data_IF_159816598650
#
_entry.id   IF_159816598650
#
_cell.length_a   1.000
_cell.length_b   1.000
_cell.length_c   1.000
_cell.angle_alpha   90.00
_cell.angle_beta   90.00
_cell.angle_gamma   90.00
#
_symmetry.space_group_name_H-M   'P 1'
#
loop_
_entity.id
_entity.type
_entity.pdbx_description
1 polymer ?
#
# COMPACT_ATOMS: atom_id res chain seq x y z
N UNK A 1 28.88 -2.46 -32.03
CA UNK A 1 29.97 -2.26 -30.87
C UNK A 1 29.51 -2.89 -30.06
N UNK A 2 30.08 -4.38 -28.83
CA UNK A 2 29.45 -4.51 -27.97
C UNK A 2 29.08 -4.30 -26.73
N UNK A 3 27.66 -4.31 -26.40
CA UNK A 3 27.45 -4.62 -24.73
C UNK A 3 27.60 -5.57 -24.64
N UNK A 4 28.42 -6.16 -24.02
CA UNK A 4 28.31 -7.69 -22.80
C UNK A 4 27.62 -7.50 -21.91
N UNK A 5 26.18 -8.03 -21.94
CA UNK A 5 25.25 -7.95 -20.32
C UNK A 5 26.13 -9.22 -20.27
N UNK A 6 26.96 -8.89 -18.90
CA UNK A 6 27.10 -9.99 -17.97
C UNK A 6 26.35 -10.22 -17.16
N UNK A 7 25.52 -11.33 -17.49
CA UNK A 7 24.55 -12.45 -16.65
C UNK A 7 25.65 -13.50 -16.28
N UNK A 8 26.28 -13.17 -15.17
CA UNK A 8 27.35 -13.74 -14.46
C UNK A 8 26.70 -15.17 -14.03
N UNK A 9 26.94 -16.40 -14.66
CA UNK A 9 26.38 -18.07 -14.15
C UNK A 9 26.83 -17.91 -12.83
N UNK A 10 25.77 -18.24 -12.04
CA UNK A 10 25.97 -18.25 -10.55
C UNK A 10 26.67 -19.75 -10.29
N UNK A 11 27.16 -20.15 -9.53
CA UNK A 11 28.08 -20.89 -9.64
C UNK A 11 27.16 -22.55 -9.31
N UNK A 12 27.08 -23.29 -9.26
CA UNK A 12 26.57 -24.68 -9.14
C UNK A 12 26.32 -24.74 -7.78
N UNK A 13 27.61 -24.51 -6.66
CA UNK A 13 27.23 -24.62 -5.24
C UNK A 13 26.67 -23.20 -5.06
N UNK A 14 26.68 -22.30 -5.07
CA UNK A 14 26.14 -20.97 -4.86
C UNK A 14 24.62 -21.22 -5.36
N UNK A 15 24.05 -21.83 -6.14
CA UNK A 15 22.16 -22.17 -6.96
C UNK A 15 22.11 -22.90 -5.64
N UNK A 16 22.77 -24.14 -5.29
CA UNK A 16 22.15 -25.26 -4.16
C UNK A 16 22.19 -24.49 -2.95
N UNK A 17 23.06 -23.44 -2.26
CA UNK A 17 22.75 -23.19 -1.34
C UNK A 17 21.50 -22.10 -1.51
N UNK A 18 21.68 -21.05 -2.03
CA UNK A 18 20.70 -20.34 -2.71
C UNK A 18 19.12 -21.12 -2.63
N UNK A 19 18.51 -22.22 -3.53
CA UNK A 19 17.87 -23.74 -3.37
C UNK A 19 17.31 -23.73 -1.94
N UNK A 20 18.49 -23.96 -1.33
CA UNK A 20 18.23 -24.42 -0.15
C UNK A 20 17.95 -24.02 0.93
N UNK A 21 17.75 -22.66 0.88
CA UNK A 21 17.46 -21.58 2.16
C UNK A 21 16.12 -21.31 1.48
N UNK A 22 15.67 -20.86 0.20
CA UNK A 22 14.48 -21.17 -0.34
C UNK A 22 13.51 -22.07 0.27
N UNK A 23 14.07 -23.56 -0.16
CA UNK A 23 13.28 -24.31 0.46
C UNK A 23 12.91 -24.59 1.62
N UNK A 24 13.87 -24.25 2.53
CA UNK A 24 13.76 -24.56 3.94
C UNK A 24 13.01 -23.21 4.61
N UNK A 25 12.54 -22.07 3.63
CA UNK A 25 11.75 -20.62 4.61
C UNK A 25 10.41 -21.16 4.24
N UNK A 26 10.29 -21.94 2.71
CA UNK A 26 9.14 -21.60 1.79
C UNK A 26 8.43 -23.34 3.09
N UNK A 27 9.00 -23.90 3.63
CA UNK A 27 8.54 -25.39 3.94
C UNK A 27 8.29 -25.07 5.94
N UNK A 28 8.69 -23.54 6.30
CA UNK A 28 7.86 -23.41 7.38
C UNK A 28 7.07 -22.50 6.94
N UNK A 29 7.05 -21.47 5.94
CA UNK A 29 5.76 -20.71 5.76
C UNK A 29 4.69 -21.10 5.04
N UNK A 30 4.68 -22.42 4.58
CA UNK A 30 3.17 -23.42 4.43
C UNK A 30 2.91 -24.38 5.79
N UNK A 31 3.74 -24.37 6.83
CA UNK A 31 3.38 -25.06 8.48
C UNK A 31 2.58 -23.86 8.94
N UNK A 32 3.17 -22.18 8.97
CA UNK A 32 2.58 -21.21 9.13
C UNK A 32 1.34 -20.85 8.79
N UNK A 33 1.21 -20.86 6.93
CA UNK A 33 0.20 -20.54 6.58
C UNK A 33 -1.30 -21.73 7.11
N UNK A 34 -0.85 -23.03 7.40
CA UNK A 34 -1.61 -24.29 8.08
C UNK A 34 -2.23 -23.44 9.17
N UNK A 35 -1.02 -23.32 9.85
CA UNK A 35 -1.80 -22.89 11.29
C UNK A 35 -2.52 -21.35 11.52
N UNK A 36 -2.63 -20.69 10.53
CA UNK A 36 -2.95 -19.25 10.78
C UNK A 36 -4.29 -19.48 10.02
N UNK A 37 -4.84 -20.57 9.42
CA UNK A 37 -6.34 -20.64 8.86
C UNK A 37 -6.22 -20.55 7.50
N UNK A 38 -5.44 -20.08 6.87
CA UNK A 38 -4.97 -19.26 5.24
C UNK A 38 -5.47 -20.44 3.99
N UNK A 39 -5.32 -21.62 4.75
CA UNK A 39 -5.94 -23.14 3.27
C UNK A 39 -7.20 -22.90 3.51
N UNK A 40 -8.28 -22.26 2.86
CA UNK A 40 -9.30 -23.08 2.50
C UNK A 40 -9.64 -24.23 3.37
N UNK A 41 -10.45 -24.56 3.82
CA UNK A 41 -10.99 -25.72 4.91
C UNK A 41 -10.64 -26.12 5.92
N UNK A 42 -9.55 -25.02 6.40
CA UNK A 42 -8.73 -26.09 7.43
C UNK A 42 -9.17 -24.67 8.57
N UNK A 43 -9.44 -25.23 9.81
CA UNK A 43 -9.51 -24.61 10.80
C UNK A 43 -7.78 -24.28 11.72
N UNK A 44 -7.68 -22.99 11.94
CA UNK A 44 -6.79 -22.81 12.96
C UNK A 44 -6.58 -23.32 13.85
N UNK A 45 -5.10 -23.78 14.13
CA UNK A 45 -4.71 -24.68 15.10
C UNK A 45 -5.07 -24.48 16.60
N UNK A 46 -5.80 -25.09 17.30
CA UNK A 46 -5.84 -24.35 18.85
C UNK A 46 -4.78 -24.69 19.66
N UNK A 47 -3.54 -24.88 19.40
CA UNK A 47 -1.55 -25.08 20.07
C UNK A 47 -1.14 -24.16 19.67
N UNK A 48 -1.44 -22.94 19.98
CA UNK A 48 -0.78 -21.71 19.19
C UNK A 48 0.63 -21.65 19.75
N UNK A 49 0.80 -21.45 21.07
CA UNK A 49 1.92 -20.89 21.78
C UNK A 49 3.38 -21.60 21.74
N UNK A 50 3.34 -23.09 21.93
CA UNK A 50 4.57 -23.62 21.89
C UNK A 50 5.15 -23.66 20.06
N UNK A 51 4.30 -24.31 19.50
CA UNK A 51 4.33 -24.21 17.88
C UNK A 51 5.47 -23.21 17.53
N UNK A 52 4.46 -22.37 17.80
CA UNK A 52 4.94 -20.77 17.07
C UNK A 52 6.06 -20.05 17.57
N UNK A 53 6.61 -20.24 18.56
CA UNK A 53 7.77 -20.40 19.34
C UNK A 53 8.71 -21.43 19.18
N UNK A 54 8.54 -22.18 18.78
CA UNK A 54 9.51 -23.05 17.46
C UNK A 54 9.26 -22.77 16.43
N UNK A 55 8.80 -22.65 15.50
CA UNK A 55 8.88 -21.89 14.09
C UNK A 55 9.78 -20.86 14.12
N UNK A 56 9.35 -19.85 15.22
CA UNK A 56 10.15 -18.66 14.75
C UNK A 56 11.41 -18.81 15.09
N UNK A 57 12.38 -19.67 16.12
CA UNK A 57 13.11 -19.89 16.45
C UNK A 57 13.58 -20.85 15.18
N UNK A 58 13.17 -21.89 14.68
CA UNK A 58 13.71 -22.12 13.47
C UNK A 58 13.89 -21.53 11.93
N UNK A 59 13.01 -19.92 11.94
CA UNK A 59 13.37 -19.02 11.21
C UNK A 59 14.22 -18.57 11.39
N UNK A 60 14.72 -18.29 12.19
CA UNK A 60 15.95 -17.38 13.31
C UNK A 60 17.57 -18.10 12.92
N UNK A 61 17.24 -19.17 13.13
CA UNK A 61 18.15 -20.28 12.87
C UNK A 61 18.50 -20.54 11.40
N UNK A 62 17.75 -20.46 10.50
CA UNK A 62 18.18 -20.52 9.16
C UNK A 62 18.39 -19.34 8.47
N UNK A 63 18.00 -18.43 8.86
CA UNK A 63 18.34 -17.04 7.99
C UNK A 63 19.95 -16.75 8.67
N UNK A 64 19.85 -16.88 10.17
CA UNK A 64 21.28 -17.15 10.47
C UNK A 64 22.37 -17.92 9.52
N UNK A 65 21.84 -18.58 9.32
CA UNK A 65 22.77 -20.07 9.16
C UNK A 65 23.45 -19.40 7.66
N UNK A 66 22.25 -18.94 6.74
CA UNK A 66 22.46 -18.34 5.68
C UNK A 66 23.08 -17.03 5.16
N UNK A 67 23.05 -16.19 6.41
CA UNK A 67 23.65 -15.31 6.72
C UNK A 67 25.05 -14.78 5.87
N UNK A 68 25.48 -13.40 5.16
CA UNK A 68 27.04 -13.24 4.92
C UNK A 68 27.71 -13.74 5.91
N UNK A 69 29.04 -14.78 6.01
CA UNK A 69 29.59 -14.44 4.12
C UNK A 69 28.94 -15.80 3.70
N UNK A 70 28.09 -16.42 4.07
CA UNK A 70 27.21 -18.23 3.73
C UNK A 70 27.45 -17.91 1.94
N UNK A 71 26.19 -16.78 2.05
CA UNK A 71 25.45 -16.27 1.00
C UNK A 71 26.07 -14.55 0.56
N UNK A 72 26.71 -14.14 -0.31
CA UNK A 72 26.79 -12.54 -0.95
C UNK A 72 25.63 -12.26 -0.55
N UNK A 73 26.11 -10.71 0.11
CA UNK A 73 25.27 -9.99 0.52
C UNK A 73 24.16 -9.30 -0.65
N UNK A 74 24.61 -8.99 -1.58
CA UNK A 74 23.54 -8.80 -2.60
C UNK A 74 22.40 -9.51 -3.42
N UNK A 75 22.74 -10.90 -2.97
CA UNK A 75 21.90 -12.22 -2.95
C UNK A 75 20.97 -12.59 -1.99
N UNK A 76 21.70 -12.35 -0.75
CA UNK A 76 20.98 -12.69 1.21
C UNK A 76 19.91 -11.71 1.26
N UNK A 77 20.15 -10.38 0.94
CA UNK A 77 19.19 -9.14 1.48
C UNK A 77 17.99 -8.98 0.72
N UNK A 78 17.98 -9.25 -0.53
CA UNK A 78 16.85 -8.74 -1.76
C UNK A 78 15.81 -9.96 -1.32
N UNK A 79 16.51 -11.30 -1.02
CA UNK A 79 16.05 -12.67 -0.61
C UNK A 79 14.92 -12.03 0.88
N UNK A 80 15.83 -11.68 1.54
CA UNK A 80 15.83 -11.41 3.28
C UNK A 80 14.16 -10.50 3.25
N UNK A 81 14.25 -9.83 2.25
CA UNK A 81 12.81 -8.55 1.98
C UNK A 81 11.70 -9.29 1.70
N UNK A 82 12.29 -10.20 0.53
CA UNK A 82 11.10 -11.21 -0.13
C UNK A 82 10.57 -12.24 1.07
N UNK A 83 11.10 -12.23 1.86
CA UNK A 83 10.81 -13.22 2.99
C UNK A 83 9.85 -12.79 3.97
N UNK A 84 10.49 -11.21 4.30
CA UNK A 84 9.44 -10.48 5.12
C UNK A 84 8.34 -10.25 4.44
N UNK A 85 8.08 -9.92 3.15
CA UNK A 85 6.87 -9.97 2.46
C UNK A 85 5.90 -11.32 2.50
N UNK A 86 6.31 -12.56 2.84
CA UNK A 86 5.88 -13.33 2.47
C UNK A 86 5.23 -13.89 4.32
N UNK A 87 5.98 -13.47 5.12
CA UNK A 87 5.90 -13.65 6.35
C UNK A 87 4.52 -12.39 6.97
N UNK A 88 4.69 -11.69 6.21
CA UNK A 88 3.48 -10.44 6.00
C UNK A 88 2.11 -10.99 5.56
N UNK A 89 2.47 -11.66 4.94
CA UNK A 89 0.98 -12.55 4.30
C UNK A 89 0.74 -13.34 4.98
N UNK A 90 1.53 -14.16 5.42
CA UNK A 90 0.67 -15.29 6.70
C UNK A 90 0.50 -14.03 8.38
N UNK A 91 0.72 -13.40 7.94
CA UNK A 91 0.43 -12.60 9.54
C UNK A 91 1.23 -12.26 10.58
N UNK A 92 2.80 -13.13 10.13
CA UNK A 92 3.51 -13.43 11.52
C UNK A 92 4.87 -11.92 11.65
N UNK A 93 3.34 -10.82 12.00
CA UNK A 93 4.49 -9.40 11.92
C UNK A 93 5.30 -9.38 12.62
N UNK A 94 5.49 -10.30 13.87
CA UNK A 94 7.08 -9.95 14.33
C UNK A 94 8.12 -10.46 14.01
N UNK A 95 7.60 -11.66 13.97
CA UNK A 95 8.89 -12.22 13.00
C UNK A 95 9.39 -11.53 11.26
N UNK A 96 8.22 -11.04 10.61
CA UNK A 96 8.86 -10.15 9.57
C UNK A 96 9.78 -8.93 9.61
N UNK A 97 8.93 -7.90 10.60
CA UNK A 97 9.50 -6.67 11.37
C UNK A 97 10.91 -7.08 11.57
N UNK A 98 11.27 -8.30 12.79
CA UNK A 98 12.92 -8.43 13.35
C UNK A 98 13.05 -9.00 12.85
N UNK A 99 12.88 -9.63 12.10
CA UNK A 99 14.05 -11.11 11.39
C UNK A 99 14.31 -10.44 9.88
N UNK A 100 13.63 -9.99 9.17
CA UNK A 100 13.76 -9.83 7.54
C UNK A 100 13.93 -7.84 7.42
N UNK A 101 12.75 -7.52 7.70
CA UNK A 101 12.93 -6.10 7.61
C UNK A 101 14.01 -5.06 8.17
N UNK A 102 14.06 -5.04 9.49
CA UNK A 102 14.63 -4.30 10.67
C UNK A 102 16.02 -4.70 10.76
N UNK A 103 16.09 -6.10 10.34
CA UNK A 103 17.17 -6.97 10.73
C UNK A 103 18.24 -6.22 9.25
N UNK A 104 17.50 -5.92 8.34
CA UNK A 104 18.48 -4.97 6.99
C UNK A 104 18.42 -4.06 6.95
N UNK A 105 17.87 -2.69 7.10
CA UNK A 105 17.65 -1.72 8.12
C UNK A 105 18.93 -1.73 8.89
N UNK A 106 19.30 -2.12 9.90
CA UNK A 106 20.36 -2.26 10.76
C UNK A 106 21.72 -2.51 10.20
N UNK A 107 21.81 -3.63 9.05
CA UNK A 107 22.92 -4.28 8.64
C UNK A 107 23.36 -3.61 7.08
N UNK A 108 22.39 -2.86 6.64
CA UNK A 108 22.60 -2.00 5.26
C UNK A 108 23.60 -1.57 4.68
N UNK A 109 24.48 -0.51 6.02
CA UNK A 109 25.44 -0.14 5.52
C UNK A 109 26.99 -0.45 6.64
N UNK A 110 26.68 -1.85 7.02
CA UNK A 110 27.56 -2.74 7.53
C UNK A 110 27.80 -3.62 6.72
N UNK A 111 27.49 -3.90 5.86
CA UNK A 111 27.28 -5.33 4.24
C UNK A 111 27.95 -4.85 3.21
N UNK A 112 28.35 -3.58 2.98
CA UNK A 112 29.01 -3.70 1.56
C UNK A 112 28.12 -3.41 0.63
N UNK A 113 26.83 -3.32 1.29
CA UNK A 113 25.66 -3.29 0.12
C UNK A 113 26.19 -1.88 -0.69
N UNK A 114 26.36 -1.11 -0.64
CA UNK A 114 26.42 0.13 -1.33
C UNK A 114 27.74 -0.49 -2.24
N UNK A 115 28.51 -0.88 -2.34
CA UNK A 115 29.72 -1.50 -3.25
C UNK A 115 29.25 -2.43 -4.02
N UNK A 116 28.07 -3.09 -3.94
CA UNK A 116 27.82 -3.93 -4.50
C UNK A 116 26.06 -4.05 -5.31
N UNK A 117 25.50 -2.89 -5.06
CA UNK A 117 24.34 -3.19 -5.47
C UNK A 117 24.49 -1.19 -6.18
N UNK A 118 23.40 -1.27 -6.82
CA UNK A 118 23.18 0.27 -7.84
C UNK A 118 22.72 1.19 -6.39
N UNK A 119 23.07 2.25 -6.63
CA UNK A 119 22.19 3.23 -5.62
C UNK A 119 20.73 3.56 -5.51
N UNK A 120 20.19 2.90 -6.90
CA UNK A 120 18.52 2.99 -7.10
C UNK A 120 18.15 1.38 -6.35
N UNK A 121 18.73 0.02 -6.94
CA UNK A 121 18.64 -0.74 -6.30
C UNK A 121 18.65 -0.85 -4.64
N UNK A 122 20.00 -0.45 -4.35
CA UNK A 122 19.57 -0.08 -2.84
C UNK A 122 19.01 0.45 -1.90
N UNK A 123 18.32 2.12 -2.58
CA UNK A 123 17.42 2.84 -2.52
C UNK A 123 16.06 2.00 -2.24
N UNK A 124 15.59 1.53 -3.47
CA UNK A 124 14.53 0.61 -3.22
C UNK A 124 14.40 -0.40 -2.52
N UNK A 125 15.57 -1.21 -2.10
CA UNK A 125 15.33 -2.26 -1.36
C UNK A 125 14.97 -1.49 0.57
N UNK A 126 16.26 -0.24 0.66
CA UNK A 126 15.70 0.29 1.77
C UNK A 126 14.17 0.57 1.94
N UNK A 127 13.70 1.32 1.11
CA UNK A 127 11.93 1.67 1.25
C UNK A 127 11.25 1.20 1.24
N UNK A 128 11.44 -0.04 0.22
CA UNK A 128 10.45 -1.17 0.37
C UNK A 128 10.42 -2.13 2.20
N UNK A 129 11.85 -2.27 2.40
CA UNK A 129 11.82 -2.91 3.74
C UNK A 129 11.38 -1.88 4.86
N UNK A 130 11.42 -0.67 4.81
CA UNK A 130 10.86 0.05 5.63
C UNK A 130 9.17 0.39 5.40
N UNK A 131 8.77 0.07 4.47
CA UNK A 131 7.69 -0.03 4.47
C UNK A 131 7.04 -1.10 5.08
N UNK A 132 7.67 -2.07 4.67
CA UNK A 132 7.53 -3.84 5.70
C UNK A 132 7.08 -3.27 7.00
N UNK A 133 8.00 -2.90 7.40
CA UNK A 133 8.58 -2.85 9.15
C UNK A 133 7.49 -2.01 9.28
N UNK A 134 7.21 -0.82 9.11
CA UNK A 134 5.73 0.04 9.42
C UNK A 134 4.71 -0.18 9.25
N UNK A 135 4.62 -1.38 8.36
CA UNK A 135 2.75 -2.47 8.23
C UNK A 135 2.97 -3.35 9.17
N UNK A 136 4.08 -3.98 8.94
CA UNK A 136 4.53 -5.18 10.72
C UNK A 136 4.16 -4.11 11.87
N UNK A 137 5.19 -3.36 12.21
CA UNK A 137 4.39 -2.93 13.57
C UNK A 137 3.49 -1.94 13.83
N UNK A 138 2.37 -1.72 12.70
CA UNK A 138 1.55 -1.09 12.91
C UNK A 138 0.10 -2.40 13.35
N UNK A 139 0.07 -3.66 12.59
CA UNK A 139 -0.39 -4.89 12.50
C UNK A 139 -0.14 -5.13 14.76
N UNK A 140 1.26 -4.78 15.11
CA UNK A 140 1.33 -5.58 15.94
C UNK A 140 1.09 -4.76 16.87
N UNK A 141 0.58 -3.28 16.86
CA UNK A 141 0.19 -2.41 17.89
C UNK A 141 -1.59 -2.74 17.83
N UNK A 142 -2.20 -2.78 16.52
CA UNK A 142 -3.27 -3.55 16.80
C UNK A 142 -4.04 -4.34 17.19
N UNK A 143 -3.04 -5.13 17.28
CA UNK A 143 -2.78 -6.78 17.87
C UNK A 143 -3.21 -6.52 19.26
N UNK A 144 -3.04 -5.38 20.08
CA UNK A 144 -2.42 -5.08 21.43
C UNK A 144 -3.86 -3.70 21.62
N UNK A 145 -4.41 -3.25 20.74
CA UNK A 145 -5.12 -2.21 20.72
C UNK A 145 -6.05 -2.28 19.70
N UNK A 146 -7.02 -3.01 19.23
CA UNK A 146 -8.18 -3.04 18.05
C UNK A 146 -8.92 -1.90 17.32
N UNK A 147 -9.36 -1.42 18.76
CA UNK A 147 -10.29 -0.56 18.59
C UNK A 147 -9.48 0.78 19.06
N UNK A 148 -8.11 1.47 19.10
CA UNK A 148 -7.47 2.15 19.14
C UNK A 148 -7.99 3.03 20.30
N UNK A 149 -7.91 2.75 21.28
CA UNK A 149 -8.80 2.96 22.83
C UNK A 149 -7.49 3.92 23.62
N UNK A 150 -6.31 3.16 23.04
CA UNK A 150 -4.93 3.71 24.05
C UNK A 150 -4.35 5.21 23.50
N UNK A 151 -4.19 6.01 23.74
CA UNK A 151 -3.58 7.40 22.81
C UNK A 151 -1.66 6.94 22.78
N UNK A 152 -1.50 6.37 23.16
CA UNK A 152 0.00 5.98 23.16
C UNK A 152 -0.18 5.31 21.53
N UNK A 153 -1.24 4.01 21.60
CA UNK A 153 -1.59 3.78 20.45
C UNK A 153 -2.00 4.52 18.78
N UNK A 154 -2.80 5.01 19.08
CA UNK A 154 -3.06 6.35 18.39
C UNK A 154 -1.95 7.28 17.49
N UNK A 155 -0.82 7.53 18.86
CA UNK A 155 0.52 8.26 18.52
C UNK A 155 1.65 7.40 17.60
N UNK A 156 1.54 6.47 17.74
CA UNK A 156 2.73 5.22 17.14
C UNK A 156 2.14 4.99 15.47
N UNK A 157 0.48 4.70 15.64
CA UNK A 157 0.12 4.92 14.16
C UNK A 157 0.43 6.02 13.23
N UNK A 158 0.08 7.15 14.05
CA UNK A 158 0.55 8.54 13.47
C UNK A 158 2.49 8.60 13.06
N UNK A 159 2.97 8.04 14.05
CA UNK A 159 4.39 8.06 13.87
C UNK A 159 4.63 7.65 12.42
N UNK A 160 4.19 5.92 12.05
CA UNK A 160 4.30 5.15 10.99
C UNK A 160 3.45 5.63 9.46
N UNK A 161 2.32 6.53 9.75
CA UNK A 161 2.18 7.59 9.08
C UNK A 161 3.05 8.61 8.80
N UNK A 162 3.43 9.04 9.13
CA UNK A 162 4.98 10.33 9.14
C UNK A 162 5.62 9.17 8.04
N UNK A 163 6.19 8.17 8.87
CA UNK A 163 7.31 7.58 8.02
C UNK A 163 7.36 7.07 6.58
N UNK A 164 5.48 6.58 6.51
CA UNK A 164 5.31 6.99 5.11
C UNK A 164 5.35 8.29 4.34
N UNK A 165 4.76 9.09 4.87
CA UNK A 165 5.11 10.34 4.48
C UNK A 165 6.48 10.91 3.66
N UNK A 166 7.49 10.52 4.55
CA UNK A 166 8.73 10.56 4.00
C UNK A 166 9.42 9.62 2.83
N UNK A 167 9.15 8.40 3.00
CA UNK A 167 9.28 7.74 1.77
C UNK A 167 8.48 8.01 0.38
N UNK A 168 7.36 8.34 0.96
CA UNK A 168 6.45 9.13 -0.31
C UNK A 168 7.09 10.16 -0.84
N UNK A 169 7.95 11.13 -0.33
CA UNK A 169 8.41 12.65 -0.84
C UNK A 169 9.97 11.86 -0.96
N UNK A 170 11.00 10.74 -1.01
CA UNK A 170 11.59 10.08 -1.67
C UNK A 170 11.53 9.36 -2.89
N UNK A 171 10.17 8.76 -3.09
CA UNK A 171 9.79 8.19 -4.37
C UNK A 171 9.29 8.75 -5.41
N UNK A 172 8.56 10.26 -4.96
CA UNK A 172 7.91 11.12 -5.81
C UNK A 172 8.86 11.67 -6.68
N UNK A 173 10.50 11.63 -6.52
CA UNK A 173 11.27 12.31 -7.57
C UNK A 173 11.59 11.47 -8.59
N UNK A 174 11.44 10.16 -8.74
CA UNK A 174 11.86 9.12 -9.10
C UNK A 174 11.21 8.04 -10.11
N UNK A 175 10.50 8.60 -11.43
CA UNK A 175 9.99 7.65 -11.88
C UNK A 175 9.64 6.25 -12.23
N UNK A 176 11.19 5.70 -11.83
CA UNK A 176 11.15 4.26 -12.12
C UNK A 176 11.16 3.39 -10.63
N UNK A 177 10.45 4.27 -9.53
CA UNK A 177 10.31 3.91 -8.37
C UNK A 177 8.79 3.89 -8.35
N UNK A 178 7.57 4.80 -9.23
CA UNK A 178 6.64 4.42 -9.24
C UNK A 178 5.79 3.56 -8.37
N UNK A 179 5.92 2.20 -9.06
CA UNK A 179 5.73 0.77 -8.09
C UNK A 179 5.87 1.02 -6.44
N UNK A 180 6.89 1.61 -5.94
CA UNK A 180 6.49 1.85 -4.24
C UNK A 180 5.82 2.89 -3.88
N UNK A 181 5.46 3.82 -4.89
CA UNK A 181 4.66 5.14 -4.63
C UNK A 181 3.35 4.39 -4.68
N UNK A 182 3.15 3.76 -5.16
CA UNK A 182 1.92 2.82 -5.45
C UNK A 182 1.34 1.80 -4.12
N UNK A 183 2.24 1.02 -3.73
CA UNK A 183 2.42 0.27 -2.76
C UNK A 183 2.61 1.33 -1.24
N UNK A 184 2.99 2.38 -1.49
CA UNK A 184 2.80 3.25 0.15
C UNK A 184 1.80 3.79 -0.12
N UNK A 185 0.86 3.96 -0.83
CA UNK A 185 -0.40 4.61 -0.87
C UNK A 185 -1.49 3.41 -0.11
N UNK A 186 -1.07 2.19 -0.77
CA UNK A 186 -1.72 1.10 -0.37
C UNK A 186 -1.69 1.04 1.50
N UNK A 187 -0.08 1.05 2.17
CA UNK A 187 0.19 1.31 3.28
C UNK A 187 -0.59 2.38 3.79
N UNK A 188 -0.54 3.62 3.78
CA UNK A 188 -1.20 4.64 4.46
C UNK A 188 -2.59 4.15 4.23
N UNK A 189 -3.17 4.02 2.91
CA UNK A 189 -4.63 3.80 3.42
C UNK A 189 -4.96 2.50 4.35
N UNK A 190 -4.03 1.72 4.74
CA UNK A 190 -4.50 0.70 5.62
C UNK A 190 -4.20 0.93 6.63
N UNK A 191 -3.04 1.63 7.20
CA UNK A 191 -3.06 2.65 8.43
C UNK A 191 -3.82 3.35 8.89
N UNK A 192 -4.68 4.42 8.04
CA UNK A 192 -5.27 5.38 7.97
C UNK A 192 -7.28 4.42 8.38
N UNK A 193 -7.17 3.14 7.97
CA UNK A 193 -8.57 2.64 8.07
C UNK A 193 -9.32 2.45 9.50
N UNK A 194 -8.26 2.03 10.21
CA UNK A 194 -8.91 1.78 11.62
C UNK A 194 -8.78 3.51 12.51
N UNK A 195 -8.45 4.33 11.87
CA UNK A 195 -8.04 5.85 12.37
C UNK A 195 -9.87 6.43 12.23
N UNK A 196 -9.76 6.42 10.64
CA UNK A 196 -11.15 6.75 10.21
C UNK A 196 -12.53 5.76 11.11
N UNK A 197 -12.69 4.59 10.82
CA UNK A 197 -13.32 3.85 11.77
C UNK A 197 -13.51 4.13 13.11
N UNK A 198 -12.33 4.65 14.37
CA UNK A 198 -12.69 4.97 15.04
C UNK A 198 -12.54 6.37 15.87
N UNK A 199 -13.20 7.45 14.76
CA UNK A 199 -13.29 8.48 14.74
C UNK A 199 -12.17 9.43 15.18
N UNK A 200 -10.99 9.13 14.14
CA UNK A 200 -9.91 9.54 14.24
C UNK A 200 -9.41 10.25 12.97
N UNK A 201 -10.64 10.42 12.42
CA UNK A 201 -10.60 10.90 10.45
C UNK A 201 -9.95 11.98 10.60
N UNK A 202 -9.95 13.21 11.55
CA UNK A 202 -9.11 14.84 11.41
C UNK A 202 -7.65 14.42 11.20
N UNK A 203 -7.10 13.52 12.12
CA UNK A 203 -5.51 13.23 11.91
C UNK A 203 -5.23 11.84 11.06
N UNK A 204 -5.79 11.35 10.02
CA UNK A 204 -6.05 10.61 9.00
C UNK A 204 -5.91 11.09 7.07
N UNK A 205 -6.75 12.35 7.36
CA UNK A 205 -7.19 12.75 6.26
C UNK A 205 -5.84 13.44 5.32
N UNK A 206 -5.12 14.02 5.83
CA UNK A 206 -3.55 14.51 5.19
C UNK A 206 -2.77 13.17 5.04
N UNK A 207 -2.74 12.41 5.46
CA UNK A 207 -1.90 11.06 4.57
C UNK A 207 -2.89 10.14 3.38
N UNK A 208 -4.34 10.81 3.26
CA UNK A 208 -5.23 9.70 2.36
C UNK A 208 -4.81 10.68 1.36
N UNK A 209 -4.90 12.17 1.40
CA UNK A 209 -4.55 13.00 0.63
C UNK A 209 -3.03 13.12 0.06
N UNK A 210 -2.31 13.12 0.94
CA UNK A 210 -0.67 12.58 0.31
C UNK A 210 -0.79 11.97 -0.32
N UNK A 211 -1.05 10.35 -0.38
CA UNK A 211 -1.17 9.29 -0.84
C UNK A 211 -1.67 9.28 -2.28
N UNK A 212 -2.79 10.19 -2.58
CA UNK A 212 -3.81 10.52 -3.69
C UNK A 212 -2.81 11.42 -4.82
N UNK A 213 -2.49 11.87 -4.03
CA UNK A 213 -1.59 12.78 -4.40
C UNK A 213 -0.25 12.65 -5.10
N UNK A 214 0.34 11.79 -4.23
CA UNK A 214 1.64 10.99 -4.93
C UNK A 214 1.13 10.40 -6.36
N UNK A 215 0.14 9.72 -6.21
CA UNK A 215 -0.58 8.69 -7.35
C UNK A 215 -0.61 9.69 -8.33
N UNK A 216 -1.10 10.51 -8.45
CA UNK A 216 -1.41 11.92 -9.55
C UNK A 216 0.11 12.51 -10.32
N UNK A 217 1.16 12.59 -9.11
CA UNK A 217 2.07 13.04 -9.48
C UNK A 217 2.85 11.94 -10.30
N UNK A 218 2.67 10.62 -10.40
CA UNK A 218 3.75 9.83 -11.38
C UNK A 218 2.70 9.24 -12.29
N UNK A 219 2.78 9.64 -13.44
CA UNK A 219 2.95 9.09 -14.90
C UNK A 219 2.56 7.55 -14.99
N UNK A 220 3.73 7.07 -14.80
CA UNK A 220 2.51 5.33 -14.80
C UNK A 220 1.59 4.96 -14.22
N UNK A 221 1.33 5.80 -13.07
CA UNK A 221 0.32 5.02 -12.11
C UNK A 221 -1.06 6.16 -12.36
N UNK A 222 -0.56 6.90 -13.43
CA UNK A 222 -2.04 7.84 -14.06
C UNK A 222 -2.79 6.85 -15.49
N UNK A 223 -2.67 5.35 -15.14
CA UNK A 223 -3.30 4.79 -16.22
C UNK A 223 -4.79 4.03 -15.89
N UNK A 224 -5.50 3.13 -16.43
CA UNK A 224 -6.77 2.68 -16.50
C UNK A 224 -6.40 1.32 -15.37
N UNK A 225 -5.29 0.58 -15.65
CA UNK A 225 -4.71 -0.21 -14.30
C UNK A 225 -5.12 0.52 -12.97
N UNK A 226 -4.94 1.20 -13.04
CA UNK A 226 -4.57 1.97 -11.22
C UNK A 226 -5.81 2.96 -11.06
N UNK A 227 -7.23 3.16 -11.98
CA UNK A 227 -7.86 4.00 -11.68
C UNK A 227 -8.78 4.09 -10.17
N UNK A 228 -9.74 2.59 -10.13
CA UNK A 228 -9.89 2.51 -9.22
C UNK A 228 -9.06 2.41 -7.70
N UNK A 229 -7.92 2.41 -7.71
CA UNK A 229 -7.53 2.51 -6.37
C UNK A 229 -7.38 4.16 -6.25
N UNK A 230 -7.03 4.99 -7.48
CA UNK A 230 -7.27 6.28 -7.15
C UNK A 230 -8.60 6.42 -6.53
N UNK A 231 -9.41 5.89 -7.30
CA UNK A 231 -11.00 6.71 -7.25
C UNK A 231 -11.32 6.16 -5.64
N UNK A 232 -11.19 5.21 -5.25
CA UNK A 232 -11.05 4.41 -3.54
C UNK A 232 -10.25 5.49 -2.78
N UNK A 233 -9.03 5.85 -3.43
CA UNK A 233 -8.46 6.99 -2.45
C UNK A 233 -9.24 8.13 -2.06
N UNK A 234 -10.04 8.59 -3.25
CA UNK A 234 -10.41 9.99 -3.61
C UNK A 234 -11.95 10.39 -2.51
N UNK A 235 -12.27 8.45 -2.50
CA UNK A 235 -13.66 8.82 -1.67
C UNK A 235 -13.16 8.36 -0.53
N UNK A 236 -12.33 7.82 0.28
CA UNK A 236 -11.33 7.65 1.51
C UNK A 236 -11.32 9.24 1.94
N UNK A 237 -10.98 10.48 1.25
CA UNK A 237 -10.37 11.47 1.62
C UNK A 237 -11.39 12.51 1.79
N UNK A 238 -12.75 12.30 1.14
CA UNK A 238 -14.02 12.80 0.79
C UNK A 238 -14.76 12.23 2.35
N UNK A 239 -14.80 10.94 2.40
CA UNK A 239 -15.11 10.37 3.55
C UNK A 239 -14.74 10.84 5.15
N UNK A 240 -13.41 10.84 5.26
CA UNK A 240 -12.53 11.40 6.38
C UNK A 240 -12.82 12.99 6.68
N UNK A 241 -13.13 13.79 5.30
CA UNK A 241 -13.55 15.26 5.78
C UNK A 241 -14.66 15.21 6.27
N UNK A 242 -16.02 14.43 5.27
CA UNK A 242 -17.25 14.18 6.17
C UNK A 242 -17.48 13.91 7.76
N UNK A 243 -16.58 13.00 8.44
CA UNK A 243 -16.24 12.46 9.85
C UNK A 243 -15.34 13.95 10.33
N UNK A 244 -14.56 14.40 10.11
CA UNK A 244 -14.16 15.67 10.46
C UNK A 244 -14.85 16.71 11.00
N UNK A 245 -15.00 17.09 11.84
CA UNK A 245 -15.54 18.33 12.39
C UNK A 245 -14.55 19.45 12.64
N UNK A 246 -14.34 20.90 12.29
CA UNK A 246 -13.56 21.79 12.52
C UNK A 246 -14.92 22.80 13.38
N UNK A 247 -14.03 23.58 14.52
CA UNK A 247 -15.13 24.48 15.47
C UNK A 247 -14.71 25.99 14.53
N UNK A 248 -15.52 26.30 14.07
CA UNK A 248 -15.49 28.07 13.91
C UNK A 248 -14.97 28.68 15.23
N UNK A 249 -14.48 30.09 14.77
CA UNK A 249 -14.27 31.32 15.72
C UNK A 249 -15.51 30.68 16.54
N UNK A 250 -16.63 31.40 16.48
CA UNK A 250 -18.10 31.24 17.18
C UNK A 250 -18.23 29.93 17.85
N UNK A 251 -17.88 28.89 17.86
CA UNK A 251 -17.51 27.77 18.72
C UNK A 251 -19.13 26.70 17.52
N UNK A 252 -19.14 26.81 16.48
CA UNK A 252 -20.10 26.14 15.80
C UNK A 252 -19.15 24.91 15.26
N UNK A 253 -20.13 24.09 15.39
CA UNK A 253 -19.26 22.75 14.57
C UNK A 253 -19.82 22.84 13.02
N UNK A 254 -18.50 23.35 11.75
CA UNK A 254 -18.84 23.22 10.91
C UNK A 254 -18.08 21.87 10.25
N UNK A 255 -19.04 21.42 9.38
CA UNK A 255 -18.55 20.39 8.91
C UNK A 255 -17.79 20.48 7.21
N UNK A 256 -16.45 19.99 6.93
CA UNK A 256 -16.09 20.12 6.02
C UNK A 256 -16.42 19.47 4.91
N UNK A 257 -18.11 19.76 4.86
CA UNK A 257 -18.85 19.65 3.30
C UNK A 257 -17.71 20.26 2.07
N UNK A 258 -17.56 21.47 1.90
CA UNK A 258 -16.93 22.40 1.13
C UNK A 258 -15.82 21.52 0.91
N UNK A 259 -14.62 21.31 1.35
CA UNK A 259 -13.22 20.37 1.40
C UNK A 259 -13.81 19.08 0.32
N UNK A 260 -14.32 18.63 0.94
CA UNK A 260 -14.97 17.04 0.42
C UNK A 260 -15.33 17.08 -1.41
N UNK A 261 -16.81 18.27 -1.28
CA UNK A 261 -17.03 18.99 -2.42
C UNK A 261 -15.85 18.93 -3.58
N UNK A 262 -14.51 20.03 -3.02
CA UNK A 262 -13.57 19.90 -4.05
C UNK A 262 -12.49 19.23 -4.22
N UNK A 263 -12.59 18.18 -3.22
CA UNK A 263 -11.65 16.66 -3.82
C UNK A 263 -12.17 15.97 -4.52
N UNK A 264 -13.66 15.91 -4.31
CA UNK A 264 -14.64 14.92 -5.60
C UNK A 264 -14.25 15.36 -6.54
N UNK A 265 -14.77 16.41 -7.42
CA UNK A 265 -14.46 16.99 -7.87
C UNK A 265 -13.79 17.07 -8.66
N UNK A 266 -12.40 17.20 -7.99
CA UNK A 266 -10.68 16.74 -8.21
C UNK A 266 -10.50 15.47 -8.91
N UNK A 267 -11.35 14.83 -8.09
CA UNK A 267 -11.37 13.37 -8.55
C UNK A 267 -11.85 12.83 -9.79
N UNK A 268 -13.43 13.79 -10.08
CA UNK A 268 -13.96 13.26 -11.10
C UNK A 268 -13.42 13.69 -12.17
N UNK A 269 -12.65 14.96 -12.10
CA UNK A 269 -11.88 15.78 -13.29
C UNK A 269 -10.56 14.93 -13.78
N UNK A 270 -10.58 14.03 -12.74
CA UNK A 270 -9.46 13.08 -12.59
C UNK A 270 -9.86 11.55 -13.66
N UNK A 271 -10.39 11.63 -13.26
CA UNK A 271 -11.23 10.10 -14.22
C UNK A 271 -11.61 10.73 -15.72
N UNK A 272 -12.18 11.87 -15.72
CA UNK A 272 -12.76 12.26 -17.19
C UNK A 272 -11.46 12.75 -17.77
N UNK A 273 -10.32 13.25 -16.95
CA UNK A 273 -9.05 13.44 -17.95
C UNK A 273 -8.61 12.17 -18.96
N UNK A 274 -8.48 10.95 -17.84
CA UNK A 274 -8.20 9.81 -18.11
C UNK A 274 -9.24 9.14 -19.34
N UNK A 275 -10.34 9.39 -18.90
CA UNK A 275 -11.33 9.10 -20.22
C UNK A 275 -10.79 9.60 -21.69
N UNK A 276 -11.10 10.96 -21.67
CA UNK A 276 -10.29 11.58 -22.49
C UNK A 276 -9.43 11.40 -23.22
N UNK A 277 -8.11 10.91 -22.28
CA UNK A 277 -6.69 10.43 -22.93
C UNK A 277 -6.43 9.43 -23.59
N UNK A 278 -7.62 7.91 -23.55
CA UNK A 278 -8.07 6.85 -23.72
C UNK A 278 -9.25 7.04 -25.33
N UNK A 279 -9.92 7.88 -25.52
CA UNK A 279 -10.27 8.27 -26.10
C UNK A 279 -9.38 8.84 -27.39
N UNK A 280 -8.81 9.31 -27.13
CA UNK A 280 -7.68 10.04 -28.20
C UNK A 280 -6.82 8.49 -28.97
N UNK A 281 -6.52 7.31 -28.54
CA UNK A 281 -5.99 6.35 -28.90
C UNK A 281 -6.71 5.62 -30.41
N UNK A 282 -5.95 5.35 -31.39
CA UNK A 282 -6.11 5.34 -32.41
C UNK A 282 -6.72 3.57 -32.54
N UNK A 283 -6.58 2.77 -31.33
CA UNK A 283 -7.17 1.54 -31.09
C UNK A 283 -8.03 1.41 -30.11
N UNK A 284 -9.35 1.52 -30.09
CA UNK A 284 -10.27 1.61 -29.23
C UNK A 284 -10.52 0.41 -27.78
N UNK A 285 -10.49 1.17 -26.90
CA UNK A 285 -10.27 0.33 -25.85
C UNK A 285 -11.35 -0.64 -25.10
N UNK A 286 -10.80 -1.50 -24.91
CA UNK A 286 -10.92 -3.22 -24.32
C UNK A 286 -12.52 -2.34 -23.81
N UNK A 287 -13.48 -3.55 -24.06
CA UNK A 287 -15.34 -3.55 -23.70
C UNK A 287 -14.90 -3.27 -22.09
N UNK A 288 -13.67 -3.71 -21.32
CA UNK A 288 -14.26 -4.00 -20.04
C UNK A 288 -12.56 -2.90 -19.49
N UNK A 289 -12.35 -1.75 -20.09
CA UNK A 289 -11.59 -1.06 -19.48
C UNK A 289 -12.88 0.34 -19.82
N UNK A 290 -13.64 0.15 -21.03
CA UNK A 290 -14.70 1.19 -21.32
C UNK A 290 -15.75 1.00 -19.97
N UNK A 291 -16.09 -0.16 -19.74
CA UNK A 291 -16.49 -0.77 -18.68
C UNK A 291 -16.17 0.48 -17.14
N UNK A 292 -14.84 0.13 -16.81
CA UNK A 292 -14.01 0.60 -16.06
C UNK A 292 -14.23 2.36 -15.80
N UNK A 293 -14.18 2.53 -17.11
CA UNK A 293 -14.44 3.96 -16.88
C UNK A 293 -15.13 4.75 -16.50
N UNK A 294 -16.51 3.84 -17.45
CA UNK A 294 -17.66 4.41 -16.61
C UNK A 294 -18.27 4.22 -15.72
N UNK A 295 -18.04 2.98 -15.44
CA UNK A 295 -18.37 2.91 -13.31
C UNK A 295 -17.73 3.76 -12.75
N UNK A 296 -16.07 3.85 -12.81
CA UNK A 296 -15.93 4.62 -12.01
C UNK A 296 -15.70 6.27 -11.91
N UNK A 297 -16.17 6.83 -12.80
CA UNK A 297 -16.85 8.00 -13.26
C UNK A 297 -18.23 8.48 -12.79
N UNK A 298 -19.02 7.20 -12.68
CA UNK A 298 -20.62 7.31 -12.34
C UNK A 298 -20.06 7.32 -10.47
N UNK A 299 -19.59 6.19 -10.18
CA UNK A 299 -19.03 6.70 -8.49
C UNK A 299 -18.28 8.03 -8.47
N UNK A 300 -17.55 8.62 -8.86
CA UNK A 300 -17.13 9.69 -8.64
C UNK A 300 -18.49 10.75 -8.40
N UNK A 301 -19.26 10.93 -9.84
CA UNK A 301 -20.43 11.94 -10.07
C UNK A 301 -21.40 11.74 -8.85
N UNK A 302 -21.74 10.29 -8.22
CA UNK A 302 -22.68 10.36 -7.14
C UNK A 302 -22.05 11.00 -5.98
N UNK A 303 -20.59 10.88 -5.90
CA UNK A 303 -19.74 11.25 -4.61
C UNK A 303 -19.90 13.09 -4.93
N UNK A 304 -19.66 13.38 -6.07
CA UNK A 304 -20.09 15.19 -5.66
C UNK A 304 -21.54 15.19 -5.24
N UNK A 305 -22.36 14.98 -6.17
CA UNK A 305 -23.43 15.13 -5.90
C UNK A 305 -24.02 14.34 -4.53
N UNK A 306 -23.80 13.44 -3.82
CA UNK A 306 -23.75 14.05 -2.17
C UNK A 306 -23.03 15.09 -1.51
N UNK A 307 -22.25 15.52 -1.71
CA UNK A 307 -21.61 17.25 -1.17
C UNK A 307 -22.03 18.62 -1.87
N UNK A 308 -22.83 18.41 -3.31
CA UNK A 308 -23.24 19.56 -3.69
C UNK A 308 -24.28 19.94 -3.41
N UNK A 309 -25.03 19.26 -2.93
CA UNK A 309 -26.11 19.61 -1.81
C UNK A 309 -26.44 18.80 -0.60
N UNK A 310 -26.69 19.30 0.76
CA UNK A 310 -27.21 18.49 1.61
C UNK A 310 -28.45 17.69 1.35
N UNK A 311 -28.50 16.66 -0.01
CA UNK A 311 -28.94 16.46 -1.09
C UNK A 311 -30.05 15.34 0.17
N UNK A 312 -31.28 15.45 0.20
CA UNK A 312 -32.59 13.95 0.19
C UNK A 312 -32.51 13.06 -1.01
N UNK A 313 -32.28 12.24 -0.39
CA UNK A 313 -31.87 10.98 -1.63
C UNK A 313 -32.40 10.94 -2.89
N UNK A 314 -33.43 11.60 -3.02
CA UNK A 314 -34.64 12.00 -4.37
C UNK A 314 -33.72 12.70 -5.38
N UNK A 315 -33.13 13.54 -5.06
CA UNK A 315 -32.70 14.97 -5.94
C UNK A 315 -31.57 14.26 -6.55
N UNK A 316 -30.41 13.41 -5.50
CA UNK A 316 -29.70 12.90 -6.27
C UNK A 316 -29.90 12.31 -7.77
N UNK A 317 -30.81 11.04 -7.50
CA UNK A 317 -31.43 10.43 -7.67
C UNK A 317 -31.94 11.37 -9.44
N UNK A 318 -32.61 12.04 -9.26
CA UNK A 318 -32.95 12.66 -10.86
C UNK A 318 -32.04 13.57 -11.46
N UNK A 319 -31.07 13.94 -11.05
CA UNK A 319 -30.04 14.63 -11.50
C UNK A 319 -29.04 13.43 -12.20
N UNK A 320 -28.43 12.39 -11.49
CA UNK A 320 -27.51 10.86 -12.01
C UNK A 320 -28.69 10.72 -13.58
N UNK A 321 -29.75 10.94 -13.40
CA UNK A 321 -30.90 10.43 -14.66
C UNK A 321 -30.74 11.58 -15.62
N UNK A 322 -30.51 12.46 -14.76
CA UNK A 322 -30.67 14.05 -16.05
C UNK A 322 -29.11 13.99 -16.99
N UNK A 323 -28.12 13.31 -16.28
CA UNK A 323 -27.03 13.43 -17.09
C UNK A 323 -26.45 12.43 -17.56
N UNK A 324 -27.49 11.16 -17.81
CA UNK A 324 -27.01 9.88 -18.54
C UNK A 324 -27.93 9.88 -20.05
N UNK A 325 -28.66 11.32 -20.15
CA UNK A 325 -29.71 11.38 -21.65
C UNK A 325 -28.62 12.31 -22.18
N UNK A 326 -27.79 12.96 -21.70
CA UNK A 326 -27.54 14.01 -22.73
C UNK A 326 -26.45 14.08 -23.64
N UNK A 327 -26.60 12.69 -24.18
CA UNK A 327 -25.61 12.21 -25.62
C UNK A 327 -26.06 12.22 -26.74
N UNK A 328 -26.49 13.55 -27.08
CA UNK A 328 -27.54 14.19 -28.48
C UNK A 328 -26.29 14.86 -29.47
N UNK A 329 -25.25 13.74 -30.21
CA UNK A 329 -24.71 14.11 -31.44
C UNK A 329 -24.94 15.16 -31.87
N UNK A 330 -24.47 16.49 -32.29
CA UNK A 330 -24.72 17.38 -33.49
C UNK A 330 -24.38 16.58 -34.81
N UNK A 331 -25.57 17.07 -35.68
CA UNK A 331 -25.26 16.50 -36.89
C UNK A 331 -24.30 17.48 -38.08
#
# INVERSE_FOLDING_TARGET
>A
MAHGGGGGQMSLTLQKAVNELDMKVQALADVMRRQNGLVPGVAPSKSRDHSEAMLYVNVCKILQTFRPPRLPAEIFYPRLIHFGDQFLELREYRLASRECFNRFLAEIHTANLPDLLTPEDLKSLAIHARMGAATCDFFIALDQDPELRKHATVQEVLSLLRTCRDIGGETGGSPELYWLTYNNSVTIMTLCKPLLAHGYAPLAVEFLIFAALSMEAQVPLNTTRYLAWRVRLYTAVCLGYEESKTRDEDGAERRMTDEALAFAQRGLEQVQRLAAVEALDPVPPPAEVKKLLALQELEMRVLVARYTRGADGGETLEALTAGALGGTAPG
#
